data_IF_693632421920
#
_entry.id   IF_693632421920
#
_cell.length_a   1.000
_cell.length_b   1.000
_cell.length_c   1.000
_cell.angle_alpha   90.00
_cell.angle_beta   90.00
_cell.angle_gamma   90.00
#
_symmetry.space_group_name_H-M   'P 1'
#
loop_
_entity.id
_entity.type
_entity.pdbx_description
1 polymer ?
#
# COMPACT_ATOMS: atom_id res chain seq x y z
N UNK A 1 -10.00 4.33 -29.20
CA UNK A 1 -11.57 3.99 -29.40
C UNK A 1 -12.17 5.43 -28.94
N UNK A 2 -12.99 5.97 -29.66
CA UNK A 2 -13.67 7.01 -29.47
C UNK A 2 -14.13 7.82 -27.91
N UNK A 3 -14.32 9.07 -27.50
CA UNK A 3 -14.78 9.26 -26.16
C UNK A 3 -16.11 9.10 -25.79
N UNK A 4 -17.13 8.88 -27.21
CA UNK A 4 -18.44 8.45 -27.13
C UNK A 4 -18.19 7.13 -26.57
N UNK A 5 -17.96 6.13 -27.05
CA UNK A 5 -18.07 4.65 -26.74
C UNK A 5 -17.38 4.94 -25.65
N UNK A 6 -16.14 5.06 -25.00
CA UNK A 6 -16.35 4.91 -23.56
C UNK A 6 -17.13 5.76 -22.34
N UNK A 7 -17.95 6.77 -23.25
CA UNK A 7 -18.68 7.33 -22.11
C UNK A 7 -20.15 6.27 -21.78
N UNK A 8 -20.31 5.68 -23.06
CA UNK A 8 -21.83 4.92 -22.81
C UNK A 8 -21.06 3.32 -22.62
N UNK A 9 -19.74 3.13 -22.41
CA UNK A 9 -19.00 1.64 -21.36
C UNK A 9 -19.00 1.74 -20.05
N UNK A 10 -18.62 3.42 -19.89
CA UNK A 10 -18.60 3.87 -18.21
C UNK A 10 -20.18 3.89 -17.30
N UNK A 11 -21.07 4.46 -18.19
CA UNK A 11 -22.30 3.88 -17.89
C UNK A 11 -22.97 2.80 -17.76
N UNK A 12 -23.26 1.95 -18.90
CA UNK A 12 -23.12 0.50 -18.74
C UNK A 12 -22.82 -0.14 -17.74
N UNK A 13 -21.61 0.03 -17.76
CA UNK A 13 -20.94 -1.17 -16.53
C UNK A 13 -20.44 -0.58 -15.11
N UNK A 14 -20.52 1.07 -14.43
CA UNK A 14 -20.07 0.97 -13.50
C UNK A 14 -21.46 2.10 -12.59
N UNK A 15 -21.61 2.32 -11.94
CA UNK A 15 -22.23 3.26 -10.87
C UNK A 15 -22.28 4.67 -10.95
N UNK A 16 -21.27 5.39 -11.55
CA UNK A 16 -20.60 6.59 -11.86
C UNK A 16 -22.06 7.56 -12.00
N UNK A 17 -22.06 8.68 -11.59
CA UNK A 17 -22.59 9.50 -11.87
C UNK A 17 -22.00 10.69 -13.03
N UNK A 18 -22.57 10.75 -14.25
CA UNK A 18 -22.27 11.62 -15.37
C UNK A 18 -21.23 12.45 -15.28
N UNK A 19 -21.14 13.08 -14.43
CA UNK A 19 -20.18 13.97 -14.31
C UNK A 19 -19.02 13.53 -13.91
N UNK A 20 -18.83 12.52 -13.11
CA UNK A 20 -17.62 11.71 -12.23
C UNK A 20 -17.14 10.82 -13.40
N UNK A 21 -17.95 9.87 -14.99
CA UNK A 21 -17.75 9.98 -15.87
C UNK A 21 -17.22 10.78 -17.30
N UNK A 22 -17.21 11.90 -17.25
CA UNK A 22 -16.81 12.75 -18.45
C UNK A 22 -15.56 13.18 -17.49
N UNK A 23 -15.54 13.52 -16.25
CA UNK A 23 -14.06 13.86 -15.91
C UNK A 23 -12.83 13.01 -15.70
N UNK A 24 -13.33 11.85 -15.17
CA UNK A 24 -12.02 10.33 -15.27
C UNK A 24 -12.04 9.96 -16.89
N UNK A 25 -13.16 9.69 -17.89
CA UNK A 25 -12.86 9.69 -19.16
C UNK A 25 -11.80 10.58 -19.86
N UNK A 26 -12.08 12.32 -19.42
CA UNK A 26 -11.05 13.40 -19.73
C UNK A 26 -9.54 13.14 -19.30
N UNK A 27 -9.48 12.21 -18.16
CA UNK A 27 -8.26 12.24 -17.60
C UNK A 27 -7.47 10.63 -18.60
N UNK A 28 -8.26 10.00 -18.76
CA UNK A 28 -7.79 8.66 -19.48
C UNK A 28 -7.46 8.98 -20.03
N UNK A 29 -8.26 9.79 -21.19
CA UNK A 29 -8.21 10.07 -22.95
C UNK A 29 -6.68 10.90 -23.00
N UNK A 30 -5.85 11.15 -21.99
CA UNK A 30 -4.26 12.03 -22.13
C UNK A 30 -3.02 11.38 -22.22
N UNK A 31 -3.42 9.87 -22.12
CA UNK A 31 -2.63 8.61 -21.93
C UNK A 31 -2.84 7.72 -23.41
N UNK A 32 -1.52 7.45 -24.13
CA UNK A 32 -1.66 6.40 -25.37
C UNK A 32 -2.44 5.14 -25.07
N UNK A 33 -2.61 4.43 -23.75
CA UNK A 33 -2.88 3.05 -23.34
C UNK A 33 -4.31 3.80 -22.70
N UNK A 34 -4.94 4.59 -23.24
CA UNK A 34 -6.88 5.28 -22.62
C UNK A 34 -7.49 4.19 -22.41
N UNK A 35 -7.61 3.26 -23.74
CA UNK A 35 -8.24 2.24 -23.65
C UNK A 35 -8.14 0.76 -22.51
N UNK A 36 -7.11 0.33 -22.63
CA UNK A 36 -6.82 -0.24 -21.21
C UNK A 36 -7.21 0.06 -20.12
N UNK A 37 -6.61 1.31 -19.80
CA UNK A 37 -6.43 2.43 -18.64
C UNK A 37 -8.09 2.50 -18.74
N UNK A 38 -9.02 2.59 -19.63
CA UNK A 38 -10.21 3.00 -19.47
C UNK A 38 -10.91 1.29 -18.79
N UNK A 39 -10.45 0.06 -19.06
CA UNK A 39 -10.85 -1.37 -19.00
C UNK A 39 -10.55 -1.10 -17.69
N UNK A 40 -9.14 -0.80 -16.80
CA UNK A 40 -8.44 -0.88 -15.43
C UNK A 40 -9.55 0.01 -14.88
N UNK A 41 -9.91 0.68 -15.33
CA UNK A 41 -10.75 2.33 -14.00
C UNK A 41 -11.87 1.53 -13.82
N UNK A 42 -12.74 0.84 -14.97
CA UNK A 42 -13.67 0.11 -15.04
C UNK A 42 -14.12 -1.12 -14.14
N UNK A 43 -12.59 -1.92 -14.17
CA UNK A 43 -12.29 -2.96 -13.24
C UNK A 43 -12.64 -2.47 -11.25
N UNK A 44 -11.46 -1.78 -11.56
CA UNK A 44 -11.36 -0.91 -9.68
C UNK A 44 -12.67 -0.23 -9.67
N UNK A 45 -13.66 0.27 -10.32
CA UNK A 45 -14.60 0.60 -9.71
C UNK A 45 -15.66 -0.26 -9.30
N UNK A 46 -15.56 -1.47 -10.06
CA UNK A 46 -16.46 -2.39 -9.50
C UNK A 46 -16.51 -3.15 -8.82
N UNK A 47 -14.82 -3.68 -8.59
CA UNK A 47 -14.18 -4.19 -6.79
C UNK A 47 -14.33 -3.17 -5.92
N UNK A 48 -15.52 -2.37 -5.80
CA UNK A 48 -15.49 -1.23 -4.87
C UNK A 48 -14.53 -0.27 -4.50
N UNK A 49 -13.78 -0.54 -5.15
CA UNK A 49 -12.77 1.02 -5.71
C UNK A 49 -13.31 2.15 -5.24
N UNK A 50 -13.26 3.14 -4.66
CA UNK A 50 -13.67 4.63 -4.59
C UNK A 50 -13.45 5.40 -6.39
N UNK A 51 -14.41 6.34 -6.44
CA UNK A 51 -14.38 7.03 -7.79
C UNK A 51 -12.76 7.96 -7.04
N UNK A 52 -13.19 8.83 -5.73
CA UNK A 52 -11.78 9.58 -5.42
C UNK A 52 -10.53 8.07 -6.05
N UNK A 53 -10.76 7.21 -5.09
CA UNK A 53 -9.26 6.88 -5.49
C UNK A 53 -8.56 6.25 -6.80
N UNK A 54 -9.78 6.03 -7.27
CA UNK A 54 -9.51 5.73 -8.81
C UNK A 54 -8.93 7.23 -9.60
N UNK A 55 -9.52 7.91 -8.79
CA UNK A 55 -9.17 9.16 -9.67
C UNK A 55 -7.85 10.21 -9.42
N UNK A 56 -7.55 10.09 -7.94
CA UNK A 56 -6.31 10.00 -7.60
C UNK A 56 -5.17 9.30 -8.15
N UNK A 57 -4.87 8.01 -7.99
CA UNK A 57 -4.14 6.96 -8.67
C UNK A 57 -4.01 7.56 -10.15
N UNK A 58 -4.86 7.98 -11.07
CA UNK A 58 -5.06 8.25 -12.54
C UNK A 58 -4.30 9.72 -12.54
N UNK A 59 -4.05 10.92 -11.35
CA UNK A 59 -3.73 12.15 -11.63
C UNK A 59 -2.20 11.79 -11.32
N UNK A 60 -1.99 10.82 -10.41
CA UNK A 60 -0.71 10.69 -9.92
C UNK A 60 0.00 10.01 -10.99
N UNK A 61 -0.59 9.02 -12.09
CA UNK A 61 0.17 8.42 -13.08
C UNK A 61 0.51 6.80 -12.64
N UNK A 62 -0.28 6.46 -11.18
CA UNK A 62 -0.08 4.83 -10.43
C UNK A 62 -0.94 4.03 -11.51
N UNK A 63 -0.51 3.58 -11.87
CA UNK A 63 -0.71 2.37 -13.02
C UNK A 63 -0.46 0.84 -12.19
N UNK A 64 -0.74 -0.04 -13.01
CA UNK A 64 -0.86 -1.83 -12.36
C UNK A 64 -0.17 -1.70 -10.77
N UNK A 65 0.89 -2.28 -10.87
CA UNK A 65 1.72 -2.75 -9.24
C UNK A 65 1.19 -1.00 -8.45
N UNK A 66 1.65 -0.22 -9.16
CA UNK A 66 1.54 1.12 -8.12
C UNK A 66 0.08 1.63 -7.89
N UNK A 67 -0.78 1.04 -8.49
CA UNK A 67 -2.35 1.17 -8.22
C UNK A 67 -2.62 0.67 -7.09
N UNK A 68 -3.88 1.50 -6.53
CA UNK A 68 -4.78 1.37 -5.34
C UNK A 68 -5.05 -0.15 -4.80
N UNK A 69 -5.48 -0.72 -6.21
CA UNK A 69 -5.77 -2.39 -5.58
C UNK A 69 -4.63 -2.86 -5.01
N UNK A 70 -2.82 -3.01 -5.52
CA UNK A 70 -2.12 -3.54 -4.79
C UNK A 70 -1.50 -2.68 -3.69
N UNK A 71 -1.77 -1.47 -3.03
CA UNK A 71 -1.30 -0.59 -1.79
C UNK A 71 -1.03 -2.01 -1.11
N UNK A 72 -1.61 -2.48 -0.57
CA UNK A 72 -1.76 -3.35 0.68
C UNK A 72 -0.69 -4.74 0.81
N UNK A 73 -0.26 -5.01 -0.50
CA UNK A 73 0.69 -5.88 -1.05
C UNK A 73 1.96 -5.16 -1.49
N UNK A 74 1.82 -4.39 -1.76
CA UNK A 74 2.99 -3.20 -2.07
C UNK A 74 3.70 -2.81 -0.35
N UNK A 75 2.73 -2.54 0.51
CA UNK A 75 2.75 -2.01 1.49
C UNK A 75 3.99 -3.55 2.48
N UNK A 76 2.39 -4.44 2.70
CA UNK A 76 3.14 -5.46 3.06
C UNK A 76 4.77 -6.34 2.56
N UNK A 77 4.67 -6.39 1.46
CA UNK A 77 6.28 -6.29 0.54
C UNK A 77 7.50 -5.34 0.81
N UNK A 78 7.13 -3.83 0.69
CA UNK A 78 8.10 -2.75 1.66
C UNK A 78 8.83 -3.23 2.41
N UNK A 79 7.55 -2.96 3.60
CA UNK A 79 7.81 -3.37 5.21
C UNK A 79 9.14 -4.90 4.82
N UNK A 80 8.62 -6.22 4.45
CA UNK A 80 9.95 -7.07 4.03
C UNK A 80 11.43 -6.68 3.35
N UNK A 81 10.91 -5.90 2.10
CA UNK A 81 12.18 -5.15 1.97
C UNK A 81 12.82 -4.26 2.36
N UNK A 82 12.37 -3.62 3.34
CA UNK A 82 13.09 -2.72 4.08
C UNK A 82 13.83 -3.76 5.30
N UNK A 83 12.96 -4.58 5.99
CA UNK A 83 13.97 -5.87 6.69
C UNK A 83 14.84 -6.44 6.05
N UNK A 84 14.88 -7.04 4.61
CA UNK A 84 16.12 -7.65 3.66
C UNK A 84 17.10 -6.61 3.65
N UNK A 85 17.00 -5.04 3.15
CA UNK A 85 17.65 -4.20 3.09
C UNK A 85 18.48 -3.75 4.09
N UNK A 86 17.48 -3.51 5.21
CA UNK A 86 18.16 -2.80 6.65
C UNK A 86 18.11 -3.89 7.47
N UNK A 87 18.56 -5.19 7.65
CA UNK A 87 18.67 -5.75 8.83
C UNK A 87 19.05 -5.85 10.08
N UNK A 88 17.65 -5.54 10.91
CA UNK A 88 17.75 -5.20 12.22
C UNK A 88 19.03 -5.27 12.66
N UNK A 89 19.70 -5.15 13.99
CA UNK A 89 20.97 -5.14 14.39
C UNK A 89 20.22 -6.47 15.77
N UNK A 90 20.74 -7.37 15.59
CA UNK A 90 20.63 -8.49 16.44
C UNK A 90 22.13 -8.37 17.28
N UNK A 91 21.25 -8.16 18.45
CA UNK A 91 22.29 -7.17 19.56
C UNK A 91 22.34 -8.39 20.42
N UNK A 92 23.12 -9.85 20.37
CA UNK A 92 23.38 -10.57 21.20
C UNK A 92 23.65 -10.67 22.74
N UNK A 93 22.91 -11.01 23.77
CA UNK A 93 23.48 -10.53 25.27
C UNK A 93 23.23 -9.15 25.88
N UNK A 94 22.33 -8.25 24.85
CA UNK A 94 22.05 -6.91 25.39
C UNK A 94 21.45 -7.33 26.38
N UNK A 95 20.05 -7.37 25.78
CA UNK A 95 18.80 -6.97 25.91
C UNK A 95 18.13 -8.49 26.31
N UNK A 96 17.57 -8.75 27.74
CA UNK A 96 17.25 -10.26 27.86
C UNK A 96 15.50 -10.02 28.08
N UNK A 97 14.90 -11.63 27.19
CA UNK A 97 13.51 -11.35 27.18
C UNK A 97 12.97 -11.10 28.15
N UNK A 98 12.02 -10.30 28.89
CA UNK A 98 11.46 -10.39 29.80
C UNK A 98 10.53 -11.69 30.58
N UNK A 99 9.94 -12.25 29.60
CA UNK A 99 9.11 -13.43 29.45
C UNK A 99 9.83 -14.66 30.06
N UNK A 100 10.82 -15.24 29.00
CA UNK A 100 11.90 -16.79 28.99
C UNK A 100 13.17 -16.41 29.11
N UNK A 101 13.64 -15.09 29.59
CA UNK A 101 15.25 -14.75 29.75
C UNK A 101 15.58 -15.25 28.75
N UNK A 102 15.82 -15.68 27.91
CA UNK A 102 16.63 -15.97 26.64
C UNK A 102 16.93 -14.43 26.03
N UNK A 103 18.62 -14.95 25.75
CA UNK A 103 19.34 -14.07 25.66
C UNK A 103 19.46 -13.16 23.87
N UNK A 104 19.08 -14.15 23.27
CA UNK A 104 18.73 -13.63 21.87
C UNK A 104 18.10 -13.03 21.48
N UNK A 105 17.90 -11.78 21.04
CA UNK A 105 16.46 -10.61 20.77
C UNK A 105 17.10 -9.72 20.01
N UNK A 106 16.43 -9.38 18.98
CA UNK A 106 16.03 -8.19 17.72
C UNK A 106 15.58 -7.05 18.44
N UNK A 107 16.29 -5.69 18.34
CA UNK A 107 15.86 -4.49 18.87
C UNK A 107 15.43 -4.22 17.39
N UNK A 108 14.53 -3.30 17.56
CA UNK A 108 14.03 -2.53 16.20
C UNK A 108 13.62 -1.28 16.45
N UNK A 109 14.03 -0.12 15.57
CA UNK A 109 13.80 1.27 16.17
C UNK A 109 12.75 1.53 15.18
N UNK A 110 11.70 2.23 15.77
CA UNK A 110 10.63 3.00 14.86
C UNK A 110 10.20 4.20 15.09
N UNK A 111 10.50 5.02 14.49
CA UNK A 111 9.83 6.22 15.23
C UNK A 111 8.50 6.40 14.88
N UNK A 112 7.88 5.99 16.16
CA UNK A 112 5.92 5.89 16.23
C UNK A 112 5.46 7.31 16.34
N UNK A 113 6.49 8.24 16.86
CA UNK A 113 5.98 9.37 17.74
C UNK A 113 6.64 10.64 16.86
N UNK A 114 5.94 11.92 17.08
CA UNK A 114 6.40 13.20 16.61
C UNK A 114 7.65 12.91 16.43
N UNK A 115 8.59 13.90 15.15
CA UNK A 115 9.97 14.05 15.06
C UNK A 115 10.58 14.40 16.05
N UNK A 116 10.23 15.29 16.94
CA UNK A 116 10.58 15.64 18.02
C UNK A 116 10.80 14.99 19.20
N UNK A 117 10.28 14.23 19.36
CA UNK A 117 10.38 12.66 20.14
C UNK A 117 11.41 11.70 19.71
N UNK A 118 11.73 11.12 21.06
CA UNK A 118 13.20 9.81 20.57
C UNK A 118 12.25 8.99 20.45
N UNK A 119 13.10 7.70 19.60
CA UNK A 119 12.41 6.41 18.93
C UNK A 119 12.02 5.34 20.05
N UNK A 120 11.16 5.22 19.38
CA UNK A 120 10.18 3.50 20.17
C UNK A 120 11.13 2.71 19.59
N UNK A 121 11.52 1.43 20.89
CA UNK A 121 12.07 0.34 20.33
C UNK A 121 11.23 -0.89 20.82
N UNK A 122 11.26 -1.96 19.81
CA UNK A 122 10.78 -3.16 20.19
C UNK A 122 11.74 -4.10 20.29
N UNK A 123 11.53 -4.93 21.27
CA UNK A 123 12.37 -6.39 21.46
C UNK A 123 11.90 -7.26 21.13
N UNK A 124 12.20 -8.03 20.18
CA UNK A 124 11.33 -9.77 19.82
C UNK A 124 12.52 -10.61 20.06
N UNK A 125 12.00 -11.20 20.76
CA UNK A 125 12.43 -12.99 21.71
C UNK A 125 12.38 -13.88 20.47
N UNK A 126 14.31 -14.15 19.64
CA UNK A 126 14.26 -15.39 19.39
C UNK A 126 13.44 -17.04 19.76
N UNK A 127 13.95 -17.25 20.70
CA UNK A 127 13.33 -18.40 21.21
C UNK A 127 11.95 -18.64 20.82
N UNK A 128 12.19 -20.16 19.88
CA UNK A 128 11.01 -20.44 18.95
C UNK A 128 9.59 -20.77 19.88
N UNK A 129 9.69 -21.02 21.29
CA UNK A 129 8.66 -21.49 22.09
C UNK A 129 7.60 -19.72 22.80
N UNK A 130 8.88 -18.91 22.76
CA UNK A 130 8.04 -17.26 23.48
C UNK A 130 7.60 -16.70 22.36
N UNK A 131 8.49 -15.84 21.48
CA UNK A 131 8.20 -15.19 20.46
C UNK A 131 7.46 -14.05 20.76
N UNK A 132 7.79 -13.48 21.88
CA UNK A 132 7.25 -12.22 22.89
C UNK A 132 7.76 -11.40 22.45
N UNK A 133 7.08 -10.27 21.82
CA UNK A 133 7.76 -9.30 21.30
C UNK A 133 7.26 -7.66 22.10
N UNK A 134 7.96 -7.19 23.16
CA UNK A 134 7.29 -6.03 23.78
C UNK A 134 8.37 -4.82 23.81
N UNK A 135 7.44 -3.93 24.43
CA UNK A 135 8.16 -2.28 23.75
C UNK A 135 8.61 -1.59 24.96
#
# INVERSE_FOLDING_TARGET
MDAKNLIALFKLTTKLKPGQTKALIKIILQYEEAEELAYTAIGLLNNDISYKQVKEDFLAERFGWEGCPYAKHREARSFRDNILAKPPEVRDSEIECPICHYKKTLVVEMQTRSADEGYTYYIHCFNPQCRAVTK
#
